data_IF_212246866741
#
_entry.id   IF_212246866741
#
_cell.length_a   1.000
_cell.length_b   1.000
_cell.length_c   1.000
_cell.angle_alpha   90.00
_cell.angle_beta   90.00
_cell.angle_gamma   90.00
#
_symmetry.space_group_name_H-M   'P 1'
#
loop_
_entity.id
_entity.type
_entity.pdbx_description
1 polymer ?
#
# COMPACT_ATOMS: atom_id res chain seq x y z
N UNK A 1 -14.91 12.37 -3.34
CA UNK A 1 -14.87 10.82 -4.00
C UNK A 1 -14.48 10.30 -4.95
N UNK A 2 -14.71 11.31 -5.72
CA UNK A 2 -14.20 10.07 -7.07
C UNK A 2 -12.67 10.27 -7.31
N UNK A 3 -11.87 11.24 -6.78
CA UNK A 3 -10.45 11.48 -6.18
C UNK A 3 -9.85 10.22 -5.94
N UNK A 4 -10.29 9.91 -4.99
CA UNK A 4 -9.99 8.60 -3.73
C UNK A 4 -10.26 7.02 -4.77
N UNK A 5 -11.20 7.13 -5.37
CA UNK A 5 -11.86 6.18 -6.67
C UNK A 5 -10.72 6.00 -7.54
N UNK A 6 -9.93 7.12 -8.35
CA UNK A 6 -9.10 7.08 -9.46
C UNK A 6 -8.10 6.40 -8.75
N UNK A 7 -7.52 7.31 -7.43
CA UNK A 7 -6.48 6.79 -6.67
C UNK A 7 -6.65 5.49 -6.77
N UNK A 8 -7.46 4.38 -5.91
CA UNK A 8 -7.17 2.76 -5.49
C UNK A 8 -7.68 2.29 -6.93
N UNK A 9 -8.41 2.64 -7.93
CA UNK A 9 -7.40 2.25 -9.31
C UNK A 9 -6.68 1.95 -9.93
N UNK A 10 -5.94 2.97 -9.49
CA UNK A 10 -4.65 3.24 -9.87
C UNK A 10 -3.94 2.35 -9.41
N UNK A 11 -4.14 2.09 -7.81
CA UNK A 11 -3.07 1.31 -7.16
C UNK A 11 -3.38 0.14 -7.76
N UNK A 12 -4.61 -0.54 -7.67
CA UNK A 12 -4.91 -1.79 -8.01
C UNK A 12 -4.48 -1.91 -9.45
N UNK A 13 -4.38 -1.20 -10.78
CA UNK A 13 -3.67 -1.56 -11.65
C UNK A 13 -2.19 -1.56 -11.65
N UNK A 14 -1.61 -0.53 -10.56
CA UNK A 14 0.43 -0.73 -10.75
C UNK A 14 0.53 -1.80 -10.25
N UNK A 15 -0.51 -2.27 -8.93
CA UNK A 15 0.03 -3.59 -8.12
C UNK A 15 0.04 -5.00 -9.07
N UNK A 16 -1.73 -5.15 -9.75
CA UNK A 16 -1.43 -5.66 -10.60
C UNK A 16 -0.02 -5.67 -11.58
N UNK A 17 -0.34 -4.84 -12.28
CA UNK A 17 1.20 -4.71 -13.57
C UNK A 17 2.45 -5.51 -12.82
N UNK A 18 3.06 -5.09 -11.52
CA UNK A 18 4.25 -5.20 -11.01
C UNK A 18 3.92 -6.98 -10.41
N UNK A 19 2.77 -7.43 -10.18
CA UNK A 19 2.53 -8.70 -9.40
C UNK A 19 2.42 -9.68 -10.98
N UNK A 20 2.21 -9.07 -12.28
CA UNK A 20 1.37 -10.42 -12.97
C UNK A 20 3.02 -11.03 -13.60
N UNK A 21 4.17 -10.52 -13.01
CA UNK A 21 5.49 -12.16 -13.61
C UNK A 21 5.20 -12.65 -12.21
N UNK A 22 5.45 -11.99 -11.01
CA UNK A 22 4.61 -12.68 -9.78
C UNK A 22 3.71 -13.87 -9.73
N UNK A 23 2.52 -14.20 -10.59
CA UNK A 23 1.43 -15.08 -10.97
C UNK A 23 1.97 -16.48 -11.46
N UNK A 24 2.95 -16.82 -12.36
CA UNK A 24 3.41 -17.90 -13.08
C UNK A 24 4.08 -18.73 -12.25
N UNK A 25 5.68 -17.90 -11.90
CA UNK A 25 6.49 -19.17 -10.89
C UNK A 25 6.97 -18.01 -10.08
N UNK A 26 6.32 -17.05 -9.60
CA UNK A 26 7.09 -16.21 -8.50
C UNK A 26 8.58 -15.67 -8.42
N UNK A 27 8.73 -14.51 -9.45
CA UNK A 27 10.43 -14.29 -9.74
C UNK A 27 10.80 -13.84 -8.68
N UNK A 28 12.52 -14.09 -8.85
CA UNK A 28 13.30 -13.59 -7.55
C UNK A 28 12.83 -12.46 -7.20
N UNK A 29 12.96 -11.78 -6.00
CA UNK A 29 12.67 -10.17 -5.15
C UNK A 29 14.10 -9.79 -5.83
N UNK A 30 13.46 -8.49 -7.16
CA UNK A 30 14.56 -7.69 -7.94
C UNK A 30 14.89 -6.83 -7.07
N UNK A 31 16.11 -5.88 -7.49
CA UNK A 31 16.14 -4.01 -7.07
C UNK A 31 14.82 -3.54 -7.74
N UNK A 32 14.36 -3.82 -8.97
CA UNK A 32 13.64 -3.12 -9.09
C UNK A 32 11.93 -3.58 -8.80
N UNK A 33 12.03 -4.56 -7.95
CA UNK A 33 10.61 -4.44 -7.50
C UNK A 33 11.10 -3.63 -6.11
N UNK A 34 11.70 -3.66 -5.44
CA UNK A 34 11.90 -2.88 -4.11
C UNK A 34 11.83 -1.43 -4.41
N UNK A 35 12.31 -0.67 -5.49
CA UNK A 35 12.30 0.95 -5.93
C UNK A 35 11.00 0.81 -6.34
N UNK A 36 10.00 -0.47 -6.84
CA UNK A 36 8.48 -0.20 -7.17
C UNK A 36 7.84 -0.43 -5.89
N UNK A 37 7.89 -0.97 -4.42
CA UNK A 37 7.62 -0.58 -3.20
C UNK A 37 8.09 0.94 -2.98
N UNK A 38 9.11 1.32 -2.94
CA UNK A 38 9.30 2.66 -2.07
C UNK A 38 8.74 3.56 -2.45
N UNK A 39 8.65 3.59 -4.41
CA UNK A 39 8.00 4.47 -5.15
C UNK A 39 6.25 4.67 -4.75
N UNK A 40 5.56 3.44 -4.47
CA UNK A 40 4.35 3.03 -4.27
C UNK A 40 4.26 3.86 -2.86
N UNK A 41 5.03 2.99 -1.45
CA UNK A 41 5.19 4.10 -0.34
C UNK A 41 5.13 5.68 -0.24
N UNK A 42 5.96 5.94 -1.08
CA UNK A 42 5.85 7.22 -1.39
C UNK A 42 4.35 7.99 -1.68
N UNK A 43 4.10 7.57 -2.66
CA UNK A 43 3.12 8.17 -3.54
C UNK A 43 1.65 8.61 -2.24
N UNK A 44 1.58 6.76 -1.85
CA UNK A 44 0.38 7.02 -0.93
C UNK A 44 0.52 8.03 0.48
N UNK A 45 2.14 8.07 0.83
CA UNK A 45 2.35 9.43 1.96
C UNK A 45 2.10 10.61 1.56
N UNK A 46 2.64 10.74 0.15
CA UNK A 46 2.16 12.28 -0.57
C UNK A 46 0.78 12.29 -0.67
N UNK A 47 0.04 11.49 -0.91
CA UNK A 47 -1.30 11.39 -1.41
C UNK A 47 -2.10 11.59 0.21
N UNK A 48 -1.97 11.12 1.38
CA UNK A 48 -2.14 11.71 2.29
C UNK A 48 -1.90 12.51 3.14
N UNK A 49 -0.71 13.31 2.61
CA UNK A 49 -0.51 14.67 3.13
C UNK A 49 -0.96 15.84 2.21
N UNK A 50 -1.55 15.40 1.08
CA UNK A 50 -2.20 16.02 -0.11
C UNK A 50 -3.82 16.16 0.83
N UNK A 51 -4.82 15.37 1.02
CA UNK A 51 -6.04 14.89 1.78
C UNK A 51 -5.16 15.26 3.26
N UNK A 52 -4.97 15.37 3.94
CA UNK A 52 -4.53 15.77 5.52
C UNK A 52 -4.46 17.67 5.36
N UNK A 53 -4.43 17.76 4.41
CA UNK A 53 -3.86 19.67 4.27
C UNK A 53 -5.80 20.17 3.79
N UNK A 54 -6.62 19.05 3.09
CA UNK A 54 -8.41 19.54 2.68
C UNK A 54 -8.56 18.63 4.35
N UNK A 55 -8.06 18.52 4.44
CA UNK A 55 -9.08 17.75 6.35
C UNK A 55 -9.66 16.93 6.08
N UNK A 56 -10.00 16.17 4.57
CA UNK A 56 -11.27 15.35 4.67
C UNK A 56 -11.09 14.05 5.20
N UNK A 57 -11.58 14.00 6.44
CA UNK A 57 -11.86 12.90 7.18
C UNK A 57 -12.28 11.43 6.25
N UNK A 58 -13.04 11.81 5.24
CA UNK A 58 -13.13 10.77 4.38
C UNK A 58 -12.59 9.89 3.38
N UNK A 59 -11.67 10.65 3.53
CA UNK A 59 -10.29 10.02 2.80
C UNK A 59 -9.56 9.15 3.47
N UNK A 60 -9.83 9.47 5.01
CA UNK A 60 -9.00 8.70 6.36
C UNK A 60 -10.03 7.19 6.25
N UNK A 61 -11.13 7.62 6.32
CA UNK A 61 -12.39 6.21 6.22
C UNK A 61 -11.96 5.21 4.97
N UNK A 62 -11.82 6.02 4.10
CA UNK A 62 -11.79 5.57 2.90
C UNK A 62 -10.51 4.54 2.78
N UNK A 63 -9.15 5.24 3.01
CA UNK A 63 -7.92 4.67 3.71
C UNK A 63 -7.72 3.22 4.20
N UNK A 64 -8.45 3.16 5.96
CA UNK A 64 -8.48 2.70 6.41
C UNK A 64 -9.23 1.08 6.16
N UNK A 65 -10.20 1.67 5.14
CA UNK A 65 -11.33 0.43 4.82
C UNK A 65 -10.75 -0.26 3.60
N UNK A 66 -10.20 0.15 2.51
CA UNK A 66 -9.94 0.06 1.28
C UNK A 66 -8.49 -1.00 1.62
N UNK A 67 -7.71 -0.36 2.42
CA UNK A 67 -6.18 -1.20 3.33
C UNK A 67 -6.96 -2.67 4.12
N UNK A 68 -7.83 -2.51 5.06
CA UNK A 68 -8.51 -3.53 5.67
C UNK A 68 -9.13 -4.48 5.07
N UNK A 69 -9.76 -4.25 3.84
CA UNK A 69 -10.40 -5.34 2.96
C UNK A 69 -8.92 -5.99 2.28
N UNK A 70 -8.19 -5.16 1.93
CA UNK A 70 -6.78 -5.83 1.07
C UNK A 70 -6.22 -6.83 2.37
N UNK A 71 -6.25 -6.53 3.80
CA UNK A 71 -5.40 -7.46 4.96
C UNK A 71 -6.38 -8.51 4.58
N UNK A 72 -7.81 -8.21 5.07
CA UNK A 72 -8.73 -9.62 5.34
C UNK A 72 -8.64 -10.33 3.99
N UNK A 73 -8.71 -9.90 3.17
CA UNK A 73 -8.80 -10.70 1.85
C UNK A 73 -7.21 -12.14 2.00
N UNK A 74 -6.13 -10.82 2.24
CA UNK A 74 -4.84 -11.89 2.31
C UNK A 74 -4.90 -12.69 3.39
N UNK A 75 -5.48 -12.28 4.37
CA UNK A 75 -5.22 -13.41 5.64
C UNK A 75 -6.08 -14.70 5.14
N UNK A 76 -7.75 -14.17 4.79
CA UNK A 76 -8.15 -15.81 3.97
C UNK A 76 -7.84 -16.40 2.93
N UNK A 77 -6.45 -15.59 2.30
CA UNK A 77 -6.27 -16.40 1.48
C UNK A 77 -4.87 -17.50 1.64
N UNK A 78 -4.12 -16.85 2.48
CA UNK A 78 -2.76 -17.71 3.52
C UNK A 78 -3.74 -19.07 4.06
N UNK A 79 -4.67 -19.13 4.42
CA UNK A 79 -5.90 -20.42 4.85
C UNK A 79 -6.11 -20.95 3.93
N UNK A 80 -6.06 -20.83 2.49
CA UNK A 80 -6.78 -21.42 1.76
C UNK A 80 -5.71 -22.38 0.60
N UNK A 81 -4.08 -22.56 0.98
CA UNK A 81 -3.20 -22.52 0.05
C UNK A 81 -2.88 -22.49 -1.28
N UNK A 82 -1.91 -22.61 -1.73
CA UNK A 82 -1.31 -21.84 -3.18
C UNK A 82 -1.94 -21.94 -4.09
N UNK A 83 -3.15 -21.19 -4.39
CA UNK A 83 -4.07 -21.15 -5.73
C UNK A 83 -3.59 -19.48 -6.30
N UNK A 84 -3.50 -19.63 -7.22
CA UNK A 84 -3.75 -18.26 -7.97
C UNK A 84 -4.11 -17.26 -7.48
N UNK A 85 -5.89 -17.44 -7.17
CA UNK A 85 -6.08 -16.68 -6.50
C UNK A 85 -5.39 -15.32 -5.06
N UNK A 86 -4.19 -16.48 -4.37
CA UNK A 86 -3.31 -15.77 -3.38
C UNK A 86 -2.62 -14.88 -4.39
N UNK A 87 -1.56 -15.10 -5.66
CA UNK A 87 -1.15 -14.15 -6.65
C UNK A 87 -2.09 -13.15 -6.62
N UNK A 88 -3.28 -13.20 -7.18
CA UNK A 88 -3.91 -11.69 -7.33
C UNK A 88 -3.89 -11.28 -6.09
N UNK A 89 -4.39 -11.43 -5.11
CA UNK A 89 -5.00 -10.87 -3.87
C UNK A 89 -3.50 -9.68 -2.80
N UNK A 90 -1.83 -10.94 -3.02
CA UNK A 90 -0.63 -10.03 -3.31
C UNK A 90 -0.56 -9.00 -4.04
N UNK A 91 -0.95 -9.65 -4.82
CA UNK A 91 -0.73 -8.05 -5.81
C UNK A 91 -1.75 -7.01 -5.88
N UNK A 92 -2.90 -6.87 -5.00
CA UNK A 92 -3.76 -5.90 -4.17
C UNK A 92 -2.73 -5.67 -2.83
N UNK A 93 -1.75 -5.62 -1.78
CA UNK A 93 -1.37 -5.49 -0.64
C UNK A 93 -0.47 -4.48 -0.88
N UNK A 94 0.11 -4.17 -2.24
CA UNK A 94 1.15 -3.36 -2.44
C UNK A 94 2.25 -4.34 -3.06
N UNK A 95 3.16 -3.36 -3.91
CA UNK A 95 4.43 -3.72 -4.20
C UNK A 95 5.41 -4.08 -3.01
N UNK A 96 5.16 -4.84 -2.15
CA UNK A 96 6.08 -4.60 -0.70
C UNK A 96 6.98 -6.02 -1.36
N UNK A 97 6.93 -7.04 -2.16
CA UNK A 97 7.58 -8.51 -2.44
C UNK A 97 8.85 -7.59 -2.91
N UNK A 98 9.11 -5.85 -3.20
CA UNK A 98 10.58 -5.57 -2.79
C UNK A 98 11.41 -5.71 -2.12
N UNK A 99 10.57 -5.98 -0.39
CA UNK A 99 11.03 -5.77 0.16
C UNK A 99 11.77 -7.57 0.78
N UNK A 100 11.23 -7.87 0.12
CA UNK A 100 12.17 -9.72 0.21
C UNK A 100 13.33 -9.75 -0.80
N UNK A 101 13.78 -9.03 -1.47
CA UNK A 101 15.28 -8.56 -1.78
C UNK A 101 16.19 -8.17 -0.32
N UNK A 102 15.83 -7.86 0.37
CA UNK A 102 16.26 -7.56 1.58
C UNK A 102 16.41 -8.67 2.38
N UNK A 103 17.20 -10.04 2.17
CA UNK A 103 16.93 -11.64 2.76
C UNK A 103 17.06 -11.36 4.26
N UNK A 104 17.54 -10.90 4.40
CA UNK A 104 17.81 -10.94 5.97
C UNK A 104 16.36 -10.56 7.24
N UNK A 105 15.47 -10.04 6.28
CA UNK A 105 14.41 -9.70 7.15
C UNK A 105 12.68 -10.18 6.36
N UNK A 106 13.13 -11.29 5.28
CA UNK A 106 12.03 -11.52 4.49
C UNK A 106 10.50 -12.11 5.73
N UNK A 107 10.41 -12.75 6.55
CA UNK A 107 9.81 -13.03 7.22
C UNK A 107 8.54 -11.85 8.21
N UNK A 108 10.04 -11.24 8.63
CA UNK A 108 9.57 -9.78 9.64
C UNK A 108 9.49 -9.17 8.88
N UNK A 109 9.48 -8.30 7.95
CA UNK A 109 9.33 -7.59 6.65
C UNK A 109 7.73 -7.83 5.83
N UNK A 110 7.69 -9.43 5.86
CA UNK A 110 6.21 -9.42 5.05
C UNK A 110 4.86 -9.28 5.93
N UNK A 111 4.97 -9.68 7.47
CA UNK A 111 4.31 -9.19 7.96
C UNK A 111 3.98 -7.27 8.17
N UNK A 112 4.89 -7.02 8.01
CA UNK A 112 4.79 -5.51 8.38
C UNK A 112 4.68 -4.84 7.61
N UNK A 113 4.92 -5.15 6.34
CA UNK A 113 4.92 -4.96 5.31
C UNK A 113 3.40 -4.46 4.51
N UNK A 114 2.48 -5.57 5.13
CA UNK A 114 1.09 -5.53 4.94
C UNK A 114 0.61 -4.50 5.15
N UNK A 115 1.30 -3.93 6.63
CA UNK A 115 0.43 -2.65 7.34
C UNK A 115 0.94 -1.42 6.67
N UNK A 116 2.16 -1.55 6.52
CA UNK A 116 2.62 -0.28 6.08
C UNK A 116 2.43 0.70 4.98
N UNK A 117 1.66 0.20 4.32
CA UNK A 117 1.03 1.25 3.31
C UNK A 117 -0.06 2.21 4.08
N UNK A 118 -1.30 1.62 4.91
CA UNK A 118 -2.01 2.35 6.07
C UNK A 118 -1.04 3.23 6.49
N UNK A 119 -0.04 2.30 7.45
CA UNK A 119 0.37 2.87 8.28
C UNK A 119 1.15 4.64 7.48
N UNK A 120 1.73 4.11 6.53
CA UNK A 120 2.53 5.68 5.81
C UNK A 120 1.11 6.29 5.36
N UNK A 121 0.36 6.16 4.87
CA UNK A 121 -0.79 7.09 4.55
C UNK A 121 -1.55 7.96 5.69
N UNK A 122 -2.05 6.98 7.05
CA UNK A 122 -1.96 7.65 8.12
C UNK A 122 -1.27 8.86 8.83
N UNK A 123 -0.04 8.80 8.83
CA UNK A 123 1.37 9.70 8.84
C UNK A 123 1.27 10.60 8.38
N UNK A 124 0.82 10.57 6.28
CA UNK A 124 0.87 11.54 5.64
C UNK A 124 0.07 12.40 5.83
N UNK A 125 -1.42 11.80 6.55
CA UNK A 125 -2.43 12.39 6.83
C UNK A 125 -2.68 13.50 7.98
N UNK A 126 -1.72 12.57 8.70
CA UNK A 126 -1.46 13.74 10.20
C UNK A 126 -0.25 14.82 10.07
N UNK A 127 0.37 14.79 8.99
CA UNK A 127 1.72 15.23 8.54
C UNK A 127 0.87 16.89 8.04
N UNK A 128 0.07 16.45 7.33
CA UNK A 128 -0.22 17.44 6.41
C UNK A 128 -1.43 18.12 7.05
N UNK A 129 -2.25 17.79 8.31
CA UNK A 129 -3.14 18.43 9.36
C UNK A 129 -2.25 18.94 10.25
N UNK A 130 -0.92 18.59 10.69
CA UNK A 130 0.11 19.59 11.28
C UNK A 130 0.40 20.84 10.71
N UNK A 131 0.67 20.53 9.16
CA UNK A 131 1.00 22.00 8.29
C UNK A 131 0.64 23.01 8.10
N UNK A 132 -0.91 22.73 8.07
CA UNK A 132 -2.13 23.84 8.15
C UNK A 132 -2.15 24.63 9.25
N UNK A 133 -2.18 23.58 10.52
CA UNK A 133 -2.35 23.86 12.18
C UNK A 133 -0.62 25.40 12.36
N UNK A 134 0.21 25.01 12.01
CA UNK A 134 0.96 25.93 11.65
C UNK A 134 0.61 27.17 10.91
N UNK A 135 -0.06 26.92 9.82
CA UNK A 135 0.16 27.72 9.12
C UNK A 135 -0.75 29.30 9.63
N UNK A 136 -1.88 28.69 10.14
CA UNK A 136 -3.01 29.29 10.71
C UNK A 136 -2.25 30.27 12.05
N UNK A 137 -1.24 29.77 12.97
CA UNK A 137 -0.87 30.29 13.73
C UNK A 137 0.55 31.27 13.88
N UNK A 138 0.95 31.86 12.70
CA UNK A 138 1.62 32.33 12.09
C UNK A 138 0.66 33.87 11.29
#
# INVERSE_FOLDING_TARGET
MILNITFAHLTIVLATIFNTKGLVDGPPPTVLNFILTILFLVLWFSFGIFRGRERKKSFLIFAIIFWAIALGTTFIVMHLGPNPLVMVNFAIMAPVNGFMFLEFMRSQLFFAAMFLPLIITCIGYLVGLKIISSQNNL
#
